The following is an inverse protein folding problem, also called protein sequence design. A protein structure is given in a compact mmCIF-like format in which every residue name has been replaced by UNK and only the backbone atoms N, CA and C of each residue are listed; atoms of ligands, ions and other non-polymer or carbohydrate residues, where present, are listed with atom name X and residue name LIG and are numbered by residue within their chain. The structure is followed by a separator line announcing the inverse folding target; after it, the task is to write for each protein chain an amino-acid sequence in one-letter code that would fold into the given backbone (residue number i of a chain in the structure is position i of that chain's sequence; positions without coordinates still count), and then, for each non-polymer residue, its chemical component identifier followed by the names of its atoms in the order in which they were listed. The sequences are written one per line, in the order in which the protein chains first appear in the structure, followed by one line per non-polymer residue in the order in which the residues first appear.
data_IF_423739435510
#
_entry.id   IF_423739435510
#
_cell.length_a   1.000
_cell.length_b   1.000
_cell.length_c   1.000
_cell.angle_alpha   90.00
_cell.angle_beta   90.00
_cell.angle_gamma   90.00
#
_symmetry.space_group_name_H-M   'P 1'
#
loop_
_entity.id
_entity.type
_entity.pdbx_description
1 polymer ?
#
# COMPACT_ATOMS: atom_id res chain seq x y z
N UNK A 1 0.99 16.10 -3.39
CA UNK A 1 2.12 15.73 -3.04
C UNK A 1 2.31 14.08 -2.64
N UNK A 2 1.90 13.84 -1.71
CA UNK A 2 1.85 12.63 -0.78
C UNK A 2 1.24 11.23 -1.49
N UNK A 3 0.41 12.21 -1.99
CA UNK A 3 -1.05 11.16 -2.71
C UNK A 3 -0.20 10.81 -4.29
N UNK A 4 0.21 11.88 -5.13
CA UNK A 4 0.78 11.63 -6.15
C UNK A 4 2.04 10.61 -6.41
N UNK A 5 2.76 10.86 -5.40
CA UNK A 5 3.91 9.81 -4.86
C UNK A 5 3.63 8.35 -4.44
N UNK A 6 2.66 8.33 -3.67
CA UNK A 6 2.51 7.48 -3.28
C UNK A 6 2.09 5.63 -4.42
N UNK A 7 2.76 4.72 -3.45
CA UNK A 7 3.19 3.80 -4.71
C UNK A 7 2.02 2.20 -4.37
N UNK A 8 1.16 2.62 -3.10
CA UNK A 8 0.05 2.05 -2.98
C UNK A 8 -1.07 2.65 -4.05
N UNK A 9 -1.05 4.17 -3.79
CA UNK A 9 -2.68 4.38 -4.51
C UNK A 9 -1.93 4.16 -5.83
N UNK A 10 -0.85 3.86 -6.56
CA UNK A 10 -0.61 3.96 -7.88
C UNK A 10 -0.79 2.48 -8.18
N UNK A 11 -1.01 1.52 -7.28
CA UNK A 11 -1.37 -0.05 -7.44
C UNK A 11 -2.41 -0.34 -7.16
N UNK A 12 -3.53 0.86 -6.12
CA UNK A 12 -4.56 0.55 -6.32
C UNK A 12 -5.42 1.01 -7.61
N UNK A 13 -5.07 1.85 -7.98
CA UNK A 13 -5.62 2.53 -9.74
C UNK A 13 -4.90 1.29 -10.56
N UNK A 14 -3.71 0.66 -10.55
CA UNK A 14 -3.97 -0.62 -11.69
C UNK A 14 -4.82 -1.47 -11.43
N UNK A 15 -5.03 -1.86 -9.53
CA UNK A 15 -6.15 -2.68 -9.21
C UNK A 15 -8.03 -2.70 -9.75
N UNK A 16 -7.59 -1.27 -9.96
CA UNK A 16 -9.34 -0.57 -10.57
C UNK A 16 -9.25 -1.32 -11.92
N UNK A 17 -8.12 -1.21 -12.91
CA UNK A 17 -8.14 -1.10 -14.31
C UNK A 17 -8.14 -2.83 -14.86
N UNK A 18 -7.36 -3.64 -14.10
CA UNK A 18 -7.38 -4.94 -13.99
C UNK A 18 -8.56 -5.33 -13.32
N UNK A 19 -9.45 -5.04 -12.61
CA UNK A 19 -11.40 -4.93 -12.31
C UNK A 19 -11.90 -4.98 -13.62
N UNK A 20 -11.61 -3.69 -14.40
CA UNK A 20 -12.13 -3.51 -15.79
C UNK A 20 -12.34 -4.64 -16.87
N UNK A 21 -11.01 -5.23 -16.80
CA UNK A 21 -10.45 -6.23 -17.30
C UNK A 21 -11.06 -7.77 -17.54
N UNK A 22 -10.93 -8.13 -16.33
CA UNK A 22 -12.17 -9.23 -15.58
C UNK A 22 -13.45 -8.86 -16.18
N UNK A 23 -14.22 -7.63 -15.72
CA UNK A 23 -15.32 -7.18 -15.99
C UNK A 23 -15.96 -8.09 -17.70
N UNK A 24 -15.10 -7.21 -18.44
CA UNK A 24 -15.12 -7.42 -20.05
C UNK A 24 -14.58 -8.73 -20.45
N UNK A 25 -13.33 -9.86 -19.78
CA UNK A 25 -13.64 -10.99 -19.74
C UNK A 25 -14.77 -11.78 -19.51
N UNK A 26 -15.19 -11.31 -18.43
CA UNK A 26 -16.69 -12.27 -17.94
C UNK A 26 -18.11 -12.20 -18.97
N UNK A 27 -17.71 -10.90 -19.71
CA UNK A 27 -18.52 -10.46 -21.18
C UNK A 27 -18.24 -10.85 -21.90
N UNK A 28 -17.07 -11.57 -21.98
CA UNK A 28 -16.69 -12.68 -23.15
C UNK A 28 -17.24 -13.76 -23.51
N UNK A 29 -17.66 -14.13 -21.82
CA UNK A 29 -18.39 -15.73 -22.40
C UNK A 29 -19.47 -15.57 -22.63
N UNK A 30 -20.26 -14.67 -23.50
CA UNK A 30 -21.08 -14.73 -24.06
C UNK A 30 -20.97 -14.85 -25.45
N UNK A 31 -19.74 -14.58 -26.40
CA UNK A 31 -19.03 -14.43 -27.36
C UNK A 31 -18.85 -15.73 -27.85
N UNK A 32 -19.01 -16.30 -29.10
CA UNK A 32 -18.00 -17.26 -29.41
C UNK A 32 -17.07 -17.68 -28.91
N UNK A 33 -16.72 -18.65 -28.72
CA UNK A 33 -15.03 -19.17 -28.45
C UNK A 33 -14.73 -19.73 -29.42
N UNK A 34 -13.50 -19.37 -30.17
CA UNK A 34 -12.83 -20.15 -31.19
C UNK A 34 -11.55 -20.56 -30.64
N UNK A 35 -11.53 -22.39 -30.70
CA UNK A 35 -10.17 -22.55 -30.43
C UNK A 35 -9.41 -23.83 -31.36
N UNK A 36 -8.58 -23.38 -31.50
CA UNK A 36 -7.25 -24.61 -32.49
C UNK A 36 -6.53 -25.24 -31.88
N UNK A 37 -7.01 -26.62 -31.82
CA UNK A 37 -5.49 -27.81 -31.51
C UNK A 37 -4.88 -28.01 -32.50
N UNK A 38 -3.34 -28.25 -32.56
CA UNK A 38 -2.64 -29.33 -33.62
C UNK A 38 -1.81 -30.56 -32.61
N UNK A 39 -1.87 -31.55 -33.13
CA UNK A 39 -1.28 -32.51 -32.34
C UNK A 39 -0.13 -32.98 -33.29
N UNK A 40 0.48 -33.73 -32.46
CA UNK A 40 2.10 -33.83 -33.66
C UNK A 40 2.41 -35.46 -32.25
N UNK A 41 2.24 -36.37 -32.95
CA UNK A 41 2.96 -37.94 -32.09
C UNK A 41 3.58 -38.90 -32.67
N UNK A 42 5.04 -39.05 -32.38
CA UNK A 42 5.44 -40.01 -33.18
C UNK A 42 5.94 -41.46 -31.98
N UNK A 43 5.54 -42.46 -32.76
CA UNK A 43 5.69 -43.39 -31.61
C UNK A 43 6.98 -44.76 -32.58
N UNK A 44 7.54 -45.06 -31.65
CA UNK A 44 8.98 -45.57 -32.45
C UNK A 44 8.48 -47.27 -32.86
N UNK A 45 7.92 -47.73 -31.32
CA UNK A 45 7.47 -48.87 -31.40
C UNK A 45 5.98 -49.01 -31.78
N UNK A 46 4.96 -48.88 -32.94
CA UNK A 46 3.58 -48.90 -33.18
C UNK A 46 2.88 -50.36 -32.75
N UNK A 47 1.90 -50.22 -32.26
CA UNK A 47 1.34 -51.36 -32.00
C UNK A 47 0.73 -52.36 -32.80
N UNK A 48 1.48 -53.56 -32.79
CA UNK A 48 1.03 -54.20 -34.22
C UNK A 48 -0.47 -55.48 -33.80
N UNK A 49 -1.41 -55.48 -34.24
CA UNK A 49 -2.11 -56.41 -33.79
C UNK A 49 -2.30 -57.44 -35.08
N UNK A 50 -2.24 -58.55 -34.45
CA UNK A 50 -2.10 -59.66 -35.67
C UNK A 50 -3.61 -60.86 -35.55
N UNK A 51 -4.18 -60.57 -36.21
CA UNK A 51 -5.33 -61.44 -36.59
C UNK A 51 -5.28 -63.08 -37.22
N UNK A 52 -5.53 -63.96 -36.47
CA UNK A 52 -4.92 -65.44 -37.17
C UNK A 52 -6.40 -65.77 -36.73
N UNK A 53 -6.87 -66.17 -37.48
CA UNK A 53 -8.08 -67.43 -37.76
C UNK A 53 -7.39 -68.52 -38.49
N UNK A 54 -7.19 -69.61 -37.80
CA UNK A 54 -6.72 -70.77 -38.49
C UNK A 54 -7.87 -72.01 -39.34
N UNK A 55 -9.18 -71.59 -38.81
CA UNK A 55 -10.22 -71.95 -39.85
C UNK A 55 -10.31 -71.96 -40.85
N UNK A 56 -10.03 -70.36 -41.28
CA UNK A 56 -10.32 -70.16 -42.41
C UNK A 56 -8.90 -69.58 -43.37
N UNK A 57 -7.98 -70.39 -42.59
CA UNK A 57 -6.19 -69.58 -43.47
C UNK A 57 -5.65 -68.27 -43.64
N UNK A 58 -6.87 -67.57 -42.76
CA UNK A 58 -6.63 -66.41 -42.56
C UNK A 58 -5.67 -65.21 -42.05
N UNK A 59 -4.23 -65.02 -41.77
CA UNK A 59 -3.77 -64.61 -41.05
C UNK A 59 -3.51 -63.08 -41.88
N UNK A 60 -3.76 -61.52 -40.99
CA UNK A 60 -3.55 -60.21 -41.11
C UNK A 60 -3.11 -59.35 -39.91
N UNK A 61 -1.90 -58.98 -40.22
CA UNK A 61 -1.43 -58.12 -39.30
C UNK A 61 -1.68 -56.72 -39.80
N UNK A 62 -2.18 -56.08 -38.69
CA UNK A 62 -2.53 -54.67 -39.12
C UNK A 62 -1.12 -54.00 -38.10
N UNK A 63 0.05 -53.29 -38.98
CA UNK A 63 0.65 -52.45 -38.42
C UNK A 63 0.14 -51.03 -38.06
N UNK A 64 0.37 -50.51 -36.74
CA UNK A 64 0.16 -49.20 -35.90
C UNK A 64 0.66 -47.99 -36.67
N UNK A 65 0.46 -46.93 -37.08
CA UNK A 65 1.31 -46.11 -37.79
C UNK A 65 2.44 -44.87 -36.80
N UNK A 66 3.30 -44.72 -37.12
CA UNK A 66 4.58 -44.69 -36.47
C UNK A 66 4.32 -42.69 -36.46
N UNK A 67 3.65 -42.25 -37.07
CA UNK A 67 3.22 -40.68 -36.99
C UNK A 67 1.85 -40.54 -37.40
N UNK A 68 1.36 -40.02 -36.04
CA UNK A 68 0.09 -39.59 -36.09
C UNK A 68 -0.12 -38.16 -35.67
N UNK A 69 -0.69 -37.35 -36.81
CA UNK A 69 -1.00 -35.72 -36.98
C UNK A 69 -2.46 -35.50 -36.68
N UNK A 70 -2.71 -34.99 -35.99
CA UNK A 70 -4.12 -34.14 -36.33
C UNK A 70 -4.25 -32.67 -36.07
N UNK A 71 -4.90 -32.31 -36.57
CA UNK A 71 -5.77 -30.94 -36.13
C UNK A 71 -6.89 -30.42 -36.17
N UNK A 72 -7.93 -29.95 -35.31
CA UNK A 72 -9.41 -29.61 -35.00
C UNK A 72 -8.92 -27.91 -34.80
N UNK A 73 -10.37 -27.54 -35.31
CA UNK A 73 -10.85 -26.16 -35.64
C UNK A 73 -11.97 -26.02 -34.65
N UNK A 74 -12.64 -25.66 -33.47
CA UNK A 74 -13.51 -25.81 -32.84
C UNK A 74 -14.30 -24.40 -32.70
N UNK A 75 -15.63 -24.52 -32.69
CA UNK A 75 -16.49 -22.91 -32.46
C UNK A 75 -17.33 -23.39 -31.22
N UNK A 76 -17.26 -22.66 -29.84
CA UNK A 76 -18.19 -23.25 -28.90
C UNK A 76 -19.30 -21.88 -28.88
N UNK A 77 -20.21 -21.76 -28.78
CA UNK A 77 -21.20 -20.66 -28.76
C UNK A 77 -21.81 -21.15 -27.64
N UNK A 78 -21.76 -20.42 -26.60
CA UNK A 78 -23.22 -20.90 -25.57
C UNK A 78 -24.48 -20.45 -25.42
N UNK A 79 -25.16 -20.72 -25.88
CA UNK A 79 -26.98 -20.59 -26.35
C UNK A 79 -27.45 -20.00 -24.88
N UNK A 80 -27.57 -20.52 -24.07
CA UNK A 80 -28.45 -21.05 -22.45
C UNK A 80 -27.65 -21.66 -21.27
N UNK A 81 -27.31 -20.59 -20.29
CA UNK A 81 -26.43 -21.08 -19.47
C UNK A 81 -26.91 -21.54 -18.03
N UNK A 82 -28.47 -21.08 -17.93
CA UNK A 82 -28.61 -21.04 -16.41
C UNK A 82 -28.41 -19.49 -15.50
N UNK A 83 -28.31 -18.69 -16.31
CA UNK A 83 -27.99 -17.47 -15.58
C UNK A 83 -26.52 -17.26 -15.51
N UNK A 84 -25.64 -18.55 -15.14
CA UNK A 84 -24.38 -18.69 -14.78
C UNK A 84 -23.18 -17.27 -15.39
N UNK A 85 -23.67 -17.23 -16.82
CA UNK A 85 -22.76 -15.99 -17.36
C UNK A 85 -23.39 -14.72 -16.69
N UNK A 86 -24.39 -14.38 -16.88
CA UNK A 86 -24.88 -13.17 -15.87
C UNK A 86 -24.90 -12.76 -14.72
N UNK A 87 -24.89 -13.77 -14.04
CA UNK A 87 -24.40 -14.04 -12.51
C UNK A 87 -22.96 -13.14 -12.53
N UNK A 88 -22.10 -14.46 -13.34
CA UNK A 88 -20.53 -13.95 -13.34
C UNK A 88 -20.05 -12.62 -13.44
N UNK A 89 -21.04 -11.53 -14.38
CA UNK A 89 -20.90 -10.36 -14.77
C UNK A 89 -21.38 -9.41 -13.91
N UNK A 90 -22.05 -9.71 -13.00
CA UNK A 90 -22.74 -9.21 -12.10
C UNK A 90 -21.68 -8.83 -11.12
N UNK A 91 -21.38 -10.46 -10.76
CA UNK A 91 -20.11 -10.80 -9.69
C UNK A 91 -18.62 -9.56 -10.29
N UNK A 92 -18.16 -9.70 -11.47
CA UNK A 92 -17.29 -9.15 -11.90
C UNK A 92 -17.30 -7.53 -11.97
N UNK A 93 -18.63 -7.24 -11.64
CA UNK A 93 -19.00 -5.53 -11.83
C UNK A 93 -19.38 -5.09 -10.30
N UNK A 94 -19.70 -6.45 -9.34
CA UNK A 94 -19.43 -5.87 -7.71
C UNK A 94 -17.90 -5.83 -7.46
N UNK A 95 -17.17 -6.63 -8.15
CA UNK A 95 -15.74 -6.69 -7.85
C UNK A 95 -14.80 -5.03 -8.17
N UNK A 96 -15.41 -4.69 -9.22
CA UNK A 96 -15.15 -3.18 -9.98
C UNK A 96 -15.29 -2.41 -8.67
N UNK A 97 -16.47 -2.27 -8.32
CA UNK A 97 -16.69 -1.39 -7.52
C UNK A 97 -16.49 -1.12 -6.12
N UNK A 98 -16.39 -2.66 -5.63
CA UNK A 98 -15.45 -3.12 -4.59
C UNK A 98 -13.56 -2.61 -4.63
N UNK A 99 -13.39 -3.03 -5.73
CA UNK A 99 -11.82 -2.08 -6.05
C UNK A 99 -12.01 -0.34 -5.95
N UNK A 100 -12.83 0.07 -6.33
CA UNK A 100 -12.87 1.63 -6.55
C UNK A 100 -13.82 1.93 -5.11
N UNK A 101 -13.83 1.22 -4.17
CA UNK A 101 -14.34 1.65 -3.04
C UNK A 101 -12.71 1.74 -2.40
N UNK A 102 -12.18 0.56 -2.53
CA UNK A 102 -10.96 0.44 -1.42
C UNK A 102 -9.67 1.40 -2.02
N UNK A 103 -9.92 1.62 -3.17
CA UNK A 103 -8.94 2.84 -3.59
C UNK A 103 -9.30 3.95 -2.63
N UNK A 104 -10.34 4.38 -2.62
CA UNK A 104 -11.10 5.58 -2.08
C UNK A 104 -10.50 5.26 -0.37
N UNK A 105 -10.73 4.25 -0.10
CA UNK A 105 -10.21 3.98 1.43
C UNK A 105 -8.58 4.36 1.85
N UNK A 106 -7.79 3.70 0.60
CA UNK A 106 -6.44 3.82 1.07
C UNK A 106 -6.39 5.22 0.94
N UNK A 107 -6.60 5.85 -0.12
CA UNK A 107 -6.52 7.29 -0.49
C UNK A 107 -6.91 8.19 0.65
N UNK A 108 -8.11 7.97 1.80
CA UNK A 108 -8.34 8.65 3.02
C UNK A 108 -7.44 7.92 3.89
N UNK A 109 -6.53 7.09 4.19
CA UNK A 109 -5.48 5.91 4.96
C UNK A 109 -4.43 6.68 4.51
N UNK A 110 -3.81 7.37 3.65
CA UNK A 110 -2.72 8.10 3.37
C UNK A 110 -3.03 9.30 3.61
N UNK A 111 -3.79 10.17 3.29
CA UNK A 111 -4.42 11.60 4.01
C UNK A 111 -3.92 11.58 5.47
N UNK A 112 -4.93 10.33 6.10
CA UNK A 112 -4.63 9.92 7.84
C UNK A 112 -3.46 10.01 8.53
N UNK A 113 -2.71 9.42 7.51
CA UNK A 113 -0.95 9.01 7.79
C UNK A 113 -0.29 10.20 8.10
N UNK A 114 -0.50 11.20 6.97
CA UNK A 114 0.17 11.86 6.42
C UNK A 114 0.35 13.12 7.40
N UNK A 115 -1.28 13.19 7.99
CA UNK A 115 -1.55 14.44 8.69
C UNK A 115 -1.17 13.81 10.47
N UNK A 116 -1.08 12.50 10.18
CA UNK A 116 -0.46 12.43 11.83
C UNK A 116 1.24 12.30 11.84
N UNK A 117 1.61 11.94 10.68
CA UNK A 117 3.24 12.46 10.44
C UNK A 117 3.45 13.78 10.56
N UNK A 118 2.69 14.36 9.51
CA UNK A 118 3.36 16.20 9.78
C UNK A 118 2.85 16.77 11.50
N UNK A 119 1.90 16.77 11.91
CA UNK A 119 1.58 16.96 13.46
C UNK A 119 2.65 16.49 14.58
N UNK A 120 3.39 15.02 14.26
CA UNK A 120 4.13 14.84 14.83
C UNK A 120 5.38 15.39 14.77
N UNK A 121 5.84 15.80 13.38
CA UNK A 121 7.07 16.72 13.23
C UNK A 121 6.77 18.02 13.89
N UNK A 122 5.57 18.80 13.57
CA UNK A 122 5.12 20.07 14.42
C UNK A 122 5.41 19.65 16.19
N UNK A 123 4.91 19.16 16.55
CA UNK A 123 5.12 18.65 17.55
C UNK A 123 6.88 18.70 18.74
N UNK A 124 7.27 17.97 17.06
CA UNK A 124 9.15 17.95 18.08
C UNK A 124 9.41 18.97 17.54
N UNK A 125 9.27 19.98 16.60
CA UNK A 125 9.51 21.16 16.06
C UNK A 125 9.46 22.15 17.79
N UNK A 126 8.37 22.09 18.48
CA UNK A 126 8.37 22.50 18.97
C UNK A 126 9.00 22.27 20.63
N UNK A 127 9.17 21.27 21.03
CA UNK A 127 9.90 20.26 21.94
C UNK A 127 11.20 21.14 21.70
N UNK A 128 11.82 21.12 20.38
CA UNK A 128 13.27 21.43 20.34
C UNK A 128 13.44 23.22 20.69
N UNK A 129 11.89 24.31 20.42
CA UNK A 129 12.23 25.43 20.96
C UNK A 129 11.86 25.68 22.76
N UNK A 130 11.40 24.46 23.04
CA UNK A 130 11.19 24.31 24.87
C UNK A 130 12.44 23.93 25.10
N UNK A 131 13.16 22.99 24.61
CA UNK A 131 14.79 22.32 25.33
C UNK A 131 15.34 23.66 25.03
N UNK A 132 14.93 24.67 23.38
CA UNK A 132 16.54 25.72 23.74
C UNK A 132 15.87 26.78 24.90
N UNK A 133 15.15 27.46 25.12
CA UNK A 133 14.42 28.49 26.19
C UNK A 133 14.93 27.52 27.70
N UNK A 134 14.64 26.34 27.91
CA UNK A 134 15.55 25.67 28.90
C UNK A 134 16.85 25.77 28.59
N UNK A 135 17.51 25.40 27.89
CA UNK A 135 18.56 25.18 28.18
C UNK A 135 19.34 26.81 28.50
N UNK A 136 18.88 27.91 27.71
CA UNK A 136 18.99 29.54 27.99
C UNK A 136 18.96 29.58 29.00
N UNK A 137 17.90 29.59 30.03
CA UNK A 137 17.44 29.58 31.47
C UNK A 137 18.32 29.11 32.06
N UNK A 138 18.95 28.00 32.02
CA UNK A 138 19.83 27.29 32.72
C UNK A 138 21.21 28.01 32.70
N UNK A 139 21.45 28.33 31.32
CA UNK A 139 22.73 29.21 31.35
C UNK A 139 22.88 30.66 31.82
N UNK A 140 21.98 30.91 32.13
CA UNK A 140 21.54 32.39 32.47
C UNK A 140 21.91 31.95 34.11
N UNK A 141 20.93 31.03 34.70
CA UNK A 141 21.28 30.56 36.26
C UNK A 141 22.62 30.77 36.08
N UNK A 142 23.38 29.69 35.75
CA UNK A 142 25.09 29.40 35.88
C UNK A 142 25.62 30.43 35.63
N UNK A 143 25.20 31.82 34.93
CA UNK A 143 26.02 32.91 34.78
C UNK A 143 26.24 33.88 35.82
N UNK A 144 24.60 33.48 36.75
CA UNK A 144 24.48 34.43 38.06
C UNK A 144 25.15 33.99 39.16
N UNK A 145 25.46 32.38 39.10
CA UNK A 145 25.71 31.43 40.28
C UNK A 145 27.47 31.75 40.26
N UNK A 146 28.02 31.86 39.14
CA UNK A 146 29.53 32.22 38.90
C UNK A 146 29.68 33.50 39.38
N UNK A 147 29.17 34.63 39.05
CA UNK A 147 29.33 35.87 39.70
C UNK A 147 29.17 36.20 40.66
N UNK A 148 28.42 35.35 41.99
CA UNK A 148 28.22 35.35 43.08
C UNK A 148 29.33 34.31 43.71
N UNK A 149 30.14 33.20 43.08
CA UNK A 149 30.86 32.74 43.64
C UNK A 149 32.20 33.23 43.41
N UNK A 150 32.11 34.40 43.15
CA UNK A 150 33.02 35.42 42.11
C UNK A 150 33.20 36.23 43.70
N UNK A 151 32.41 36.87 44.24
CA UNK A 151 32.20 37.43 45.25
C UNK A 151 32.21 36.72 46.66
N UNK A 152 31.93 35.93 46.72
CA UNK A 152 32.09 34.65 47.91
C UNK A 152 31.22 34.96 48.52
N UNK A 153 29.86 34.97 47.87
CA UNK A 153 28.09 34.29 48.38
C UNK A 153 27.80 33.07 48.36
N UNK A 154 28.24 32.49 47.09
CA UNK A 154 27.77 31.26 47.33
C UNK A 154 29.05 30.05 47.34
N UNK A 155 28.95 28.82 47.77
CA UNK A 155 29.61 27.81 47.79
C UNK A 155 30.10 27.11 46.35
N UNK A 156 31.50 26.94 45.74
CA UNK A 156 31.94 26.73 44.49
C UNK A 156 31.33 25.66 44.18
N UNK A 157 30.82 24.38 45.23
CA UNK A 157 29.92 23.22 44.81
C UNK A 157 28.56 23.42 44.62
N UNK A 158 28.14 24.62 44.51
CA UNK A 158 26.36 24.83 43.73
C UNK A 158 26.85 25.39 42.25
N UNK A 159 28.39 26.46 42.27
CA UNK A 159 28.62 26.34 40.89
C UNK A 159 29.19 24.78 40.15
N UNK A 160 28.97 24.08 40.19
CA UNK A 160 29.82 22.65 40.11
C UNK A 160 28.18 22.19 39.65
N UNK A 161 27.47 21.96 40.70
CA UNK A 161 26.02 20.97 40.60
C UNK A 161 24.95 22.05 39.13
N UNK A 162 25.03 23.39 38.87
CA UNK A 162 24.54 24.43 38.19
C UNK A 162 25.29 23.79 36.67
N UNK A 163 26.54 23.50 36.93
CA UNK A 163 27.02 23.17 35.01
C UNK A 163 26.94 22.18 35.37
N UNK A 164 26.55 20.97 35.87
CA UNK A 164 25.98 19.54 35.63
C UNK A 164 24.37 19.70 35.16
N UNK A 165 23.29 20.54 35.51
CA UNK A 165 22.47 20.73 35.19
C UNK A 165 22.42 21.53 34.00
N UNK A 166 23.17 22.40 33.14
CA UNK A 166 23.78 22.78 32.24
C UNK A 166 24.04 21.97 31.01
N UNK A 167 24.89 20.82 31.27
CA UNK A 167 25.10 19.85 30.40
C UNK A 167 23.90 18.91 30.21
N UNK A 168 23.38 18.69 31.12
CA UNK A 168 21.83 17.48 31.28
C UNK A 168 21.09 18.61 30.30
N UNK A 169 20.94 20.43 30.29
CA UNK A 169 19.90 20.78 29.26
C UNK A 169 20.31 20.91 27.88
N UNK A 170 21.70 20.73 27.77
CA UNK A 170 22.05 20.58 26.47
C UNK A 170 22.35 19.15 25.86
N UNK A 171 22.36 18.42 26.68
CA UNK A 171 22.10 16.86 26.10
C UNK A 171 20.19 16.69 25.85
N UNK A 172 19.73 17.11 26.41
CA UNK A 172 18.10 17.02 25.86
C UNK A 172 17.63 17.82 24.98
N UNK A 173 18.22 19.01 24.45
CA UNK A 173 18.51 19.97 23.59
C UNK A 173 18.70 19.12 22.42
N UNK A 174 20.11 18.48 22.18
CA UNK A 174 20.42 17.71 21.32
C UNK A 174 19.68 16.23 20.88
N UNK A 175 19.24 16.15 21.96
CA UNK A 175 18.18 14.85 21.70
C UNK A 175 16.80 15.60 21.29
N UNK A 176 16.27 16.45 21.72
CA UNK A 176 15.21 16.74 20.57
C UNK A 176 15.37 17.74 18.97
N UNK A 177 16.29 17.85 19.02
CA UNK A 177 16.83 18.40 17.68
C UNK A 177 16.94 16.67 16.55
N UNK A 178 17.60 16.08 17.31
CA UNK A 178 18.18 14.29 16.97
C UNK A 178 16.06 14.08 16.43
N UNK A 179 15.81 14.04 17.50
CA UNK A 179 14.01 13.81 17.07
C UNK A 179 13.57 14.58 15.98
N UNK A 180 13.83 16.30 16.27
CA UNK A 180 12.99 16.97 15.17
C UNK A 180 13.41 16.11 13.56
N UNK A 181 14.96 16.23 13.51
CA UNK A 181 15.58 16.18 12.14
C UNK A 181 14.64 14.42 11.93
N UNK A 182 14.69 13.56 13.02
CA UNK A 182 14.14 12.29 12.31
C UNK A 182 12.80 11.94 11.99
N UNK A 183 12.04 13.04 12.40
CA UNK A 183 10.49 12.94 12.29
C UNK A 183 10.51 13.85 11.16
N UNK A 184 11.31 15.38 10.68
CA UNK A 184 10.86 15.76 9.61
C UNK A 184 11.77 14.86 8.11
N UNK A 185 12.30 13.99 8.53
CA UNK A 185 12.86 12.77 7.34
C UNK A 185 11.80 11.57 7.18
N UNK A 186 11.07 11.26 7.97
CA UNK A 186 9.69 10.47 8.44
C UNK A 186 8.69 11.10 7.47
N UNK A 187 8.15 12.76 7.23
CA UNK A 187 7.66 13.26 6.66
C UNK A 187 7.98 13.45 5.14
N UNK A 188 8.80 13.58 5.09
CA UNK A 188 9.62 13.92 4.03
C UNK A 188 9.66 12.45 2.92
N UNK A 189 10.30 11.57 3.68
CA UNK A 189 9.84 10.28 2.87
C UNK A 189 8.27 9.88 2.73
N UNK A 190 7.49 10.52 3.31
CA UNK A 190 5.82 10.51 3.47
C UNK A 190 5.28 11.38 1.99
N UNK A 191 5.54 12.23 1.96
CA UNK A 191 5.63 13.18 0.43
C UNK A 191 6.00 13.12 -0.56
N UNK A 192 7.51 12.28 -0.43
CA UNK A 192 8.16 11.56 -1.72
C UNK A 192 9.08 12.86 -2.07
N UNK A 193 9.60 14.09 -0.87
CA UNK A 193 10.65 14.61 -0.82
C UNK A 193 11.99 13.74 -0.82
N UNK A 194 12.78 14.21 -0.82
CA UNK A 194 14.37 14.05 -0.65
C UNK A 194 14.29 13.91 1.18
N UNK A 195 14.83 13.03 1.55
CA UNK A 195 15.09 12.60 3.30
C UNK A 195 15.65 14.21 3.91
N UNK A 196 16.37 14.88 3.57
CA UNK A 196 17.32 15.82 4.04
C UNK A 196 16.94 17.31 3.08
N UNK A 197 15.75 17.59 2.65
CA UNK A 197 14.97 18.56 2.06
C UNK A 197 14.45 19.38 3.54
N UNK A 198 14.34 20.95 3.56
CA UNK A 198 14.15 21.62 4.83
C UNK A 198 13.00 21.62 4.38
N UNK A 199 11.65 21.27 5.14
CA UNK A 199 10.22 21.13 4.54
C UNK A 199 10.13 22.20 5.87
N UNK A 200 9.28 23.45 5.36
CA UNK A 200 9.29 24.40 6.44
C UNK A 200 7.58 23.65 7.08
N UNK A 201 7.43 23.87 8.76
CA UNK A 201 6.20 23.24 8.98
C UNK A 201 5.40 24.38 9.83
N UNK A 202 4.53 24.51 9.05
CA UNK A 202 2.87 25.63 9.93
C UNK A 202 2.90 25.16 11.44
N UNK A 203 3.26 25.92 12.41
CA UNK A 203 2.66 25.23 14.13
C UNK A 203 1.22 25.90 14.13
N UNK A 204 0.69 26.53 13.88
CA UNK A 204 -0.71 27.05 13.27
C UNK A 204 -1.73 25.50 13.38
N UNK A 205 -2.52 25.52 14.68
CA UNK A 205 -3.54 24.69 14.62
C UNK A 205 -4.97 25.30 14.22
N UNK A 206 -5.36 24.80 13.14
CA UNK A 206 -6.81 24.71 12.03
C UNK A 206 -7.57 24.20 13.23
N UNK A 207 -8.88 26.12 13.24
CA UNK A 207 -9.84 25.56 14.09
C UNK A 207 -10.89 24.76 13.60
N UNK A 208 -10.94 23.78 13.62
CA UNK A 208 -12.07 22.84 13.08
C UNK A 208 -13.53 23.21 13.88
N UNK A 209 -14.52 23.86 12.79
CA UNK A 209 -16.01 24.09 14.03
C UNK A 209 -16.25 22.49 13.06
N UNK A 210 -16.91 21.39 13.78
CA UNK A 210 -17.26 20.43 13.81
C UNK A 210 -18.80 20.36 13.54
N UNK A 211 -19.92 19.94 12.60
CA UNK A 211 -21.35 20.25 13.07
C UNK A 211 -21.45 19.05 13.53
N UNK A 212 -22.32 18.55 13.83
CA UNK A 212 -22.88 17.77 14.58
C UNK A 212 -23.68 16.67 14.26
N UNK A 213 -24.64 17.58 13.03
CA UNK A 213 -25.80 17.13 12.18
C UNK A 213 -24.96 16.24 10.97
N UNK A 214 -23.56 16.43 10.61
CA UNK A 214 -22.53 16.37 9.22
C UNK A 214 -22.31 14.48 9.83
N UNK A 215 -22.15 14.15 10.95
CA UNK A 215 -21.78 13.08 11.64
C UNK A 215 -22.26 11.49 10.61
N UNK A 216 -23.71 11.48 11.39
CA UNK A 216 -24.13 10.59 10.80
C UNK A 216 -24.48 10.21 9.07
N UNK A 217 -24.96 11.42 8.09
CA UNK A 217 -24.67 11.32 7.04
C UNK A 217 -23.23 10.88 6.50
N UNK A 218 -22.12 11.77 7.01
CA UNK A 218 -20.59 11.34 6.31
C UNK A 218 -20.64 9.89 7.10
N UNK A 219 -20.56 9.34 8.02
CA UNK A 219 -21.04 7.83 8.34
C UNK A 219 -21.20 6.49 6.86
N UNK A 220 -22.49 7.00 6.85
CA UNK A 220 -22.82 5.78 5.45
C UNK A 220 -22.09 6.14 4.49
N UNK A 221 -21.84 7.14 3.99
CA UNK A 221 -21.00 7.14 2.99
C UNK A 221 -19.48 7.25 2.63
N UNK A 222 -18.87 6.33 4.10
CA UNK A 222 -17.60 5.71 3.98
C UNK A 222 -17.34 4.47 3.16
N UNK A 223 -16.04 4.37 2.23
CA UNK A 223 -15.64 3.66 1.42
C UNK A 223 -16.22 2.19 2.36
N UNK A 224 -15.78 1.97 3.16
CA UNK A 224 -15.39 0.66 4.04
C UNK A 224 -17.16 0.13 3.94
N UNK A 225 -17.88 1.26 4.62
CA UNK A 225 -19.01 0.56 4.70
C UNK A 225 -20.05 0.34 2.94
N UNK A 226 -18.89 0.70 2.12
CA UNK A 226 -19.95 0.93 0.58
C UNK A 226 -19.38 -0.85 0.75
N UNK A 227 -18.40 -1.22 0.69
CA UNK A 227 -17.60 -2.18 0.40
C UNK A 227 -18.05 -3.33 0.63
N UNK A 228 -18.40 -3.15 2.20
CA UNK A 228 -19.33 -4.14 2.27
C UNK A 228 -20.85 -4.78 1.45
N UNK A 229 -21.63 -3.71 0.94
CA UNK A 229 -22.72 -4.02 0.10
C UNK A 229 -22.40 -4.47 -1.68
N UNK A 230 -21.42 -4.03 -2.35
CA UNK A 230 -20.78 -4.66 -3.08
C UNK A 230 -20.12 -6.40 -3.10
#
# INVERSE_FOLDING_TARGET
MALDYNHDLKAAEKNIAASMEVEKSARADLKPKLSGTANFQYTENPLELTLDVPSLGLSRTVEGKQLNYGGSLSILQPVYTGGRVLESIRMAQHQQSFAANQAKALNDAVCYQTDIQYWSAVARQEIVTVAEDFRNSIAALVKTIKERVEVGLVDPQDLLMAEVKLNEAEYQLLQAQSNFETGRMALNSMIGVRLEHHTELDSQIPVVVVDDSTWLSTGMARPEIQMAYD
#
